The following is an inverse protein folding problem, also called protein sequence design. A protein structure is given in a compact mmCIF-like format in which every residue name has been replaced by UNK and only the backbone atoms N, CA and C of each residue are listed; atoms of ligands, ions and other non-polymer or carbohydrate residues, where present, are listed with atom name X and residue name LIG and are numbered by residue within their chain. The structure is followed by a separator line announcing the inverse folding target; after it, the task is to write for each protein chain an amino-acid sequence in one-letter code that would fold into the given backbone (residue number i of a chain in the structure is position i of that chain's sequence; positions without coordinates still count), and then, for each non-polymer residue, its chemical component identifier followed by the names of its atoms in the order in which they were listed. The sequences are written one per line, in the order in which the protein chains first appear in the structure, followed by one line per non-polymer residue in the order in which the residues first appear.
data_IF_877899353619
#
_entry.id   IF_877899353619
#
_cell.length_a   1.000
_cell.length_b   1.000
_cell.length_c   1.000
_cell.angle_alpha   90.00
_cell.angle_beta   90.00
_cell.angle_gamma   90.00
#
_symmetry.space_group_name_H-M   'P 1'
#
loop_
_entity.id
_entity.type
_entity.pdbx_description
1 polymer ?
#
# COMPACT_ATOMS: atom_id res chain seq x y z
N UNK A 1 -12.39 46.92 1.03
CA UNK A 1 -13.03 45.45 1.21
C UNK A 1 -12.73 44.47 0.22
N UNK A 2 -11.70 43.95 -0.44
CA UNK A 2 -11.91 43.31 -1.52
C UNK A 2 -11.75 42.02 -1.09
N UNK A 3 -12.31 41.08 -1.58
CA UNK A 3 -12.37 40.29 -0.68
C UNK A 3 -12.26 39.42 -2.45
N UNK A 4 -10.94 39.15 -3.21
CA UNK A 4 -10.70 38.19 -3.94
C UNK A 4 -10.53 36.80 -3.40
N UNK A 5 -11.63 36.44 -2.97
CA UNK A 5 -12.01 34.42 -3.67
C UNK A 5 -11.26 34.10 -4.31
N UNK A 6 -9.72 33.28 -4.04
CA UNK A 6 -9.50 32.34 -5.03
C UNK A 6 -11.01 31.61 -5.82
N UNK A 7 -11.13 31.43 -7.19
CA UNK A 7 -12.01 31.19 -7.72
C UNK A 7 -11.55 29.91 -7.93
N UNK A 8 -12.55 29.05 -7.24
CA UNK A 8 -11.38 27.30 -7.74
C UNK A 8 -11.83 26.75 -9.24
N UNK A 9 -11.35 25.86 -9.61
CA UNK A 9 -11.46 25.70 -10.83
C UNK A 9 -13.22 24.75 -11.07
N UNK A 10 -13.70 24.55 -12.43
CA UNK A 10 -14.93 24.43 -12.05
C UNK A 10 -14.86 22.69 -12.01
N UNK A 11 -15.99 22.50 -11.13
CA UNK A 11 -16.10 21.09 -11.07
C UNK A 11 -16.54 20.13 -12.44
N UNK A 12 -16.64 18.88 -12.66
CA UNK A 12 -17.08 18.11 -13.88
C UNK A 12 -18.69 18.14 -13.82
N UNK A 13 -19.28 18.36 -12.74
CA UNK A 13 -20.35 18.19 -12.48
C UNK A 13 -21.50 19.90 -12.94
N UNK A 14 -20.32 20.76 -12.54
CA UNK A 14 -20.97 21.97 -12.97
C UNK A 14 -20.96 22.08 -14.60
N UNK A 15 -19.95 21.80 -15.02
CA UNK A 15 -19.60 21.47 -16.15
C UNK A 15 -20.83 20.87 -17.50
N UNK A 16 -20.94 19.75 -16.95
CA UNK A 16 -22.19 18.63 -17.25
C UNK A 16 -23.56 19.39 -16.97
N UNK A 17 -23.64 20.16 -16.23
CA UNK A 17 -25.35 21.30 -16.09
C UNK A 17 -25.05 22.37 -17.28
N UNK A 18 -24.03 22.92 -17.60
CA UNK A 18 -23.90 24.16 -18.84
C UNK A 18 -23.75 22.90 -20.34
N UNK A 19 -23.56 22.03 -20.16
CA UNK A 19 -23.82 21.01 -21.45
C UNK A 19 -25.04 20.56 -21.58
N UNK A 20 -25.89 19.79 -20.57
CA UNK A 20 -27.15 19.75 -19.92
C UNK A 20 -28.53 20.52 -20.96
N UNK A 21 -28.21 22.22 -20.38
CA UNK A 21 -28.94 23.29 -20.70
C UNK A 21 -28.54 23.34 -21.98
N UNK A 22 -27.36 23.48 -22.61
CA UNK A 22 -27.23 23.66 -24.40
C UNK A 22 -27.84 22.38 -24.85
N UNK A 23 -28.31 21.72 -24.75
CA UNK A 23 -28.25 20.33 -25.46
C UNK A 23 -30.17 20.61 -25.65
N UNK A 24 -30.83 20.59 -23.85
CA UNK A 24 -32.07 21.03 -24.24
C UNK A 24 -32.23 22.22 -24.91
N UNK A 25 -31.65 23.18 -25.19
CA UNK A 25 -32.00 24.09 -26.34
C UNK A 25 -32.32 25.59 -24.88
N UNK A 26 -32.17 25.00 -23.81
CA UNK A 26 -32.10 26.80 -22.75
C UNK A 26 -30.83 27.35 -22.05
N UNK A 27 -31.48 28.48 -21.91
CA UNK A 27 -30.35 29.24 -21.63
C UNK A 27 -29.03 28.81 -20.77
N UNK A 28 -28.10 28.04 -21.23
CA UNK A 28 -26.60 27.81 -20.01
C UNK A 28 -25.84 29.22 -20.12
N UNK A 29 -26.33 30.03 -20.25
CA UNK A 29 -25.56 31.08 -20.17
C UNK A 29 -25.72 31.68 -18.51
N UNK A 30 -26.86 31.27 -18.49
CA UNK A 30 -27.39 31.74 -17.10
C UNK A 30 -27.11 30.58 -15.72
N UNK A 31 -27.27 29.04 -16.54
CA UNK A 31 -26.86 27.99 -15.89
C UNK A 31 -25.16 28.78 -15.66
N UNK A 32 -24.09 29.14 -16.12
CA UNK A 32 -22.82 29.53 -15.97
C UNK A 32 -22.57 30.09 -14.85
N UNK A 33 -23.80 31.78 -15.25
CA UNK A 33 -23.54 32.37 -14.06
C UNK A 33 -23.80 32.01 -12.90
N UNK A 34 -24.42 31.22 -12.33
CA UNK A 34 -25.19 30.15 -11.39
C UNK A 34 -24.26 29.61 -10.94
N UNK A 35 -23.33 28.78 -11.72
CA UNK A 35 -22.37 27.68 -11.20
C UNK A 35 -20.93 28.95 -10.89
N UNK A 36 -21.04 29.58 -11.31
CA UNK A 36 -19.43 30.71 -11.07
C UNK A 36 -18.72 30.13 -12.21
N UNK A 37 -19.53 29.14 -13.17
CA UNK A 37 -18.90 29.25 -14.41
C UNK A 37 -17.83 30.52 -15.32
N UNK A 38 -16.51 31.11 -15.36
CA UNK A 38 -16.27 32.41 -16.26
C UNK A 38 -16.97 31.42 -18.23
N UNK A 39 -17.71 32.91 -18.41
CA UNK A 39 -18.81 32.56 -19.59
C UNK A 39 -17.73 32.14 -20.84
N UNK A 40 -16.28 32.57 -20.94
CA UNK A 40 -15.67 32.06 -21.38
C UNK A 40 -15.10 30.33 -21.53
N UNK A 41 -15.52 30.04 -20.76
CA UNK A 41 -15.01 28.23 -20.34
C UNK A 41 -15.85 27.46 -20.77
N UNK A 42 -17.29 28.50 -20.20
CA UNK A 42 -18.67 28.04 -21.04
C UNK A 42 -18.93 27.90 -22.20
N UNK A 43 -18.71 28.45 -22.75
CA UNK A 43 -18.47 28.86 -24.54
C UNK A 43 -17.35 27.78 -24.82
N UNK A 44 -16.52 27.01 -24.51
CA UNK A 44 -15.15 26.47 -24.69
C UNK A 44 -15.94 25.09 -24.72
N UNK A 45 -16.74 24.93 -23.28
CA UNK A 45 -17.83 23.69 -22.88
C UNK A 45 -18.31 23.30 -24.13
N UNK A 46 -19.72 24.22 -24.32
CA UNK A 46 -20.49 23.82 -24.80
C UNK A 46 -20.23 23.78 -26.76
N UNK A 47 -18.91 24.70 -26.86
CA UNK A 47 -18.72 24.14 -28.39
C UNK A 47 -17.45 23.21 -28.49
N UNK A 48 -16.83 22.27 -27.78
CA UNK A 48 -16.04 21.14 -27.66
C UNK A 48 -16.68 20.10 -26.70
N UNK A 49 -17.16 20.09 -26.23
CA UNK A 49 -17.94 19.00 -25.43
C UNK A 49 -17.05 18.65 -24.12
N UNK A 50 -16.18 19.73 -24.02
CA UNK A 50 -14.82 19.15 -23.19
C UNK A 50 -15.13 19.48 -21.90
N UNK A 51 -15.38 18.72 -20.86
CA UNK A 51 -15.80 18.20 -19.86
C UNK A 51 -14.76 18.37 -18.90
N UNK A 52 -13.90 17.44 -19.12
CA UNK A 52 -12.34 17.39 -18.30
C UNK A 52 -10.70 17.99 -19.27
N UNK A 53 -10.42 18.72 -18.28
CA UNK A 53 -8.85 19.58 -18.69
C UNK A 53 -8.12 17.83 -19.06
N UNK A 54 -7.37 18.08 -20.48
CA UNK A 54 -6.31 17.42 -21.21
C UNK A 54 -5.10 17.53 -20.15
N UNK A 55 -4.20 16.62 -20.02
CA UNK A 55 -2.84 16.59 -19.67
C UNK A 55 -2.30 18.01 -20.34
N UNK A 56 -1.73 19.03 -19.88
CA UNK A 56 -0.63 19.96 -20.86
C UNK A 56 0.80 19.47 -20.81
N UNK A 57 1.00 19.23 -22.01
CA UNK A 57 2.01 19.19 -22.08
C UNK A 57 2.68 17.73 -21.59
N UNK A 58 3.52 16.74 -22.68
CA UNK A 58 4.26 15.84 -21.95
C UNK A 58 5.73 15.53 -22.78
N UNK A 59 6.49 14.74 -21.92
CA UNK A 59 7.54 13.97 -22.53
C UNK A 59 7.86 14.12 -23.78
N UNK A 60 8.40 14.81 -24.42
CA UNK A 60 9.12 14.70 -25.69
C UNK A 60 10.04 13.90 -26.06
N UNK A 61 9.96 12.77 -26.55
CA UNK A 61 10.64 11.77 -27.04
C UNK A 61 12.64 12.07 -27.24
N UNK A 62 12.29 12.94 -28.03
CA UNK A 62 13.44 13.96 -28.42
C UNK A 62 14.30 14.57 -27.24
N UNK A 63 13.31 14.76 -26.11
CA UNK A 63 14.08 15.79 -25.19
C UNK A 63 14.57 15.01 -24.19
N UNK A 64 13.61 13.40 -23.67
CA UNK A 64 13.89 12.29 -22.54
C UNK A 64 15.39 12.35 -22.74
N UNK A 65 16.10 12.14 -21.38
CA UNK A 65 17.84 11.92 -21.91
C UNK A 65 17.46 10.80 -21.04
N UNK A 66 16.70 10.20 -20.02
CA UNK A 66 17.09 8.91 -19.11
C UNK A 66 15.71 8.22 -20.23
N UNK A 67 16.10 7.49 -21.69
CA UNK A 67 15.36 6.11 -22.32
C UNK A 67 15.62 5.32 -21.68
N UNK A 68 14.39 4.04 -22.11
CA UNK A 68 13.85 2.94 -21.37
C UNK A 68 15.51 2.14 -21.62
N UNK A 69 16.69 2.48 -22.15
CA UNK A 69 17.77 1.66 -22.99
C UNK A 69 18.66 2.02 -21.85
N UNK A 70 18.95 2.91 -21.18
CA UNK A 70 19.62 3.55 -20.82
C UNK A 70 18.92 3.18 -18.87
N UNK A 71 17.90 3.14 -18.53
CA UNK A 71 17.24 2.31 -17.56
C UNK A 71 17.85 1.01 -17.47
N UNK A 72 17.42 0.26 -18.03
CA UNK A 72 17.76 -1.20 -18.11
C UNK A 72 19.32 -0.88 -18.19
N UNK A 73 20.50 0.04 -18.85
CA UNK A 73 21.73 -0.46 -18.31
C UNK A 73 22.01 -0.01 -17.24
N UNK A 74 21.54 1.33 -16.15
CA UNK A 74 21.69 1.34 -14.97
C UNK A 74 21.73 0.40 -13.96
N UNK A 75 19.97 -0.44 -14.37
CA UNK A 75 19.80 -1.81 -13.52
C UNK A 75 20.91 -2.48 -13.69
N UNK A 76 21.71 -2.70 -14.97
CA UNK A 76 22.40 -4.04 -15.24
C UNK A 76 23.92 -3.22 -14.33
N UNK A 77 24.60 -1.97 -14.10
CA UNK A 77 25.09 -1.91 -13.38
C UNK A 77 25.21 -2.14 -12.24
N UNK A 78 24.04 -1.73 -11.57
CA UNK A 78 23.24 -1.72 -9.88
C UNK A 78 23.76 -3.24 -10.01
N UNK A 79 22.87 -4.63 -10.60
CA UNK A 79 23.03 -6.03 -10.88
C UNK A 79 24.28 -6.21 -10.52
N UNK A 80 25.49 -5.85 -11.26
CA UNK A 80 26.77 -6.13 -11.55
C UNK A 80 27.45 -5.58 -9.97
N UNK A 81 27.25 -4.62 -9.50
CA UNK A 81 27.88 -3.98 -8.10
C UNK A 81 27.00 -2.87 -7.80
N UNK A 82 26.11 -3.27 -6.69
CA UNK A 82 25.78 -2.14 -5.96
C UNK A 82 26.38 -1.36 -5.13
N UNK A 83 27.84 -1.30 -5.25
CA UNK A 83 28.73 -0.57 -4.71
C UNK A 83 29.09 0.75 -5.77
N UNK A 84 28.85 0.67 -7.07
CA UNK A 84 29.16 1.63 -8.18
C UNK A 84 28.12 2.80 -7.22
N UNK A 85 29.32 4.26 -7.28
CA UNK A 85 28.51 5.15 -6.80
C UNK A 85 27.60 6.08 -8.23
N UNK A 86 26.93 6.83 -8.17
CA UNK A 86 26.44 8.14 -9.10
C UNK A 86 27.65 8.59 -9.69
N UNK A 87 28.75 8.44 -9.54
CA UNK A 87 29.31 9.30 -10.27
C UNK A 87 30.35 8.11 -11.21
N UNK A 88 30.20 6.47 -10.66
CA UNK A 88 30.64 5.50 -11.34
C UNK A 88 29.78 5.10 -12.55
N UNK A 89 28.27 5.20 -12.28
CA UNK A 89 27.31 5.00 -13.14
C UNK A 89 26.93 5.94 -14.14
N UNK A 90 27.81 7.28 -13.67
CA UNK A 90 27.15 8.38 -14.95
C UNK A 90 28.37 8.18 -15.73
N UNK A 91 29.43 7.68 -15.71
CA UNK A 91 30.87 7.32 -16.23
C UNK A 91 30.62 6.14 -17.07
N UNK A 92 29.94 5.03 -16.74
CA UNK A 92 29.43 3.80 -17.66
C UNK A 92 28.40 4.77 -19.01
N UNK A 93 27.23 5.04 -18.15
CA UNK A 93 26.57 5.64 -18.85
C UNK A 93 27.03 6.50 -20.65
N UNK A 94 28.14 7.76 -20.35
CA UNK A 94 28.71 8.51 -20.91
C UNK A 94 29.25 7.39 -21.98
N UNK A 95 29.91 6.19 -21.75
CA UNK A 95 30.88 5.35 -22.05
C UNK A 95 29.55 4.17 -22.98
N UNK A 96 28.52 3.75 -22.80
CA UNK A 96 27.99 2.70 -22.88
C UNK A 96 26.89 3.58 -24.29
N UNK A 97 26.62 5.15 -23.69
CA UNK A 97 25.46 5.44 -25.06
C UNK A 97 26.05 6.79 -25.26
N UNK A 98 26.89 6.81 -26.09
CA UNK A 98 27.82 7.89 -26.14
C UNK A 98 26.83 9.14 -27.09
N UNK A 99 26.89 10.43 -26.34
CA UNK A 99 26.21 11.67 -26.73
C UNK A 99 25.62 11.32 -25.75
N UNK A 100 24.81 11.01 -24.73
CA UNK A 100 24.08 11.54 -23.63
C UNK A 100 24.87 11.61 -22.41
N UNK A 101 24.82 12.56 -21.48
CA UNK A 101 25.15 13.20 -20.36
C UNK A 101 24.12 13.35 -19.50
N UNK A 102 24.17 12.75 -18.02
CA UNK A 102 23.50 12.72 -17.22
C UNK A 102 23.99 12.99 -16.07
N UNK A 103 23.27 14.07 -15.24
CA UNK A 103 23.89 14.50 -14.23
C UNK A 103 23.32 13.63 -13.29
N UNK A 104 24.26 13.19 -12.44
CA UNK A 104 24.07 12.75 -10.66
C UNK A 104 22.43 12.82 -10.38
N UNK A 105 21.67 14.01 -10.32
CA UNK A 105 21.06 14.33 -9.57
C UNK A 105 19.64 13.72 -10.99
N UNK A 106 20.00 13.83 -12.19
CA UNK A 106 19.14 12.45 -12.95
C UNK A 106 19.45 11.46 -12.78
N UNK A 107 20.21 10.96 -12.43
CA UNK A 107 20.56 9.37 -12.49
C UNK A 107 19.90 8.89 -10.92
N UNK A 108 19.91 9.66 -10.07
CA UNK A 108 19.24 9.64 -8.50
C UNK A 108 17.58 9.56 -8.84
N UNK A 109 17.53 10.91 -9.62
CA UNK A 109 15.36 10.93 -10.28
C UNK A 109 15.37 9.81 -10.78
N UNK A 110 16.08 9.19 -11.54
CA UNK A 110 16.15 8.08 -13.05
C UNK A 110 16.03 6.32 -11.79
N UNK A 111 16.53 6.94 -10.24
CA UNK A 111 16.25 5.72 -9.26
C UNK A 111 15.25 5.92 -8.63
N UNK A 112 14.97 7.28 -8.16
CA UNK A 112 13.83 7.91 -7.03
C UNK A 112 11.98 7.77 -8.04
N UNK A 113 12.05 8.04 -9.03
CA UNK A 113 10.68 8.50 -9.54
C UNK A 113 10.10 7.21 -9.49
N UNK A 114 8.66 7.50 -9.52
CA UNK A 114 7.35 6.32 -8.89
C UNK A 114 6.46 6.27 -10.42
N UNK A 115 6.78 5.26 -11.14
CA UNK A 115 5.86 5.52 -12.35
C UNK A 115 5.93 3.87 -12.35
N UNK A 116 4.40 3.50 -13.10
CA UNK A 116 4.32 2.11 -12.98
C UNK A 116 4.57 1.04 -14.30
N UNK A 117 6.66 1.34 -14.44
CA UNK A 117 7.19 0.84 -15.40
C UNK A 117 8.50 0.27 -14.22
N UNK A 118 8.36 0.30 -13.00
CA UNK A 118 9.87 0.75 -12.35
C UNK A 118 9.63 -0.77 -11.25
N UNK A 119 8.70 -1.74 -11.20
CA UNK A 119 8.60 -2.69 -10.41
C UNK A 119 9.76 -3.32 -10.61
N UNK A 120 10.54 -3.51 -11.29
CA UNK A 120 12.21 -4.18 -11.32
C UNK A 120 13.21 -3.53 -10.89
N UNK A 121 13.05 -1.50 -10.15
CA UNK A 121 14.00 -1.09 -9.78
C UNK A 121 14.15 -1.48 -8.27
N UNK A 122 13.22 -1.38 -7.31
CA UNK A 122 12.97 -1.74 -6.11
C UNK A 122 12.02 -3.11 -6.45
N UNK A 123 12.87 -3.93 -5.30
CA UNK A 123 12.00 -5.43 -5.24
C UNK A 123 10.68 -4.95 -5.03
N UNK A 124 9.75 -5.94 -5.23
CA UNK A 124 8.53 -6.54 -4.20
C UNK A 124 8.49 -5.53 -3.31
N UNK A 125 7.25 -5.48 -2.56
CA UNK A 125 7.46 -5.25 -1.14
C UNK A 125 7.22 -7.12 -0.49
N UNK A 126 7.57 -6.97 0.84
CA UNK A 126 6.88 -7.98 1.60
C UNK A 126 5.76 -7.59 1.76
N UNK A 127 4.45 -8.35 1.68
CA UNK A 127 3.89 -8.01 3.07
C UNK A 127 3.46 -9.00 3.31
N UNK A 128 3.52 -8.77 5.01
CA UNK A 128 3.14 -10.53 6.10
C UNK A 128 1.26 -9.97 6.28
N UNK A 129 0.52 -11.26 5.81
CA UNK A 129 -0.78 -11.30 6.71
C UNK A 129 -0.40 -12.12 7.69
N UNK A 130 -1.06 -12.16 9.24
CA UNK A 130 -0.98 -12.46 10.45
C UNK A 130 -2.67 -12.80 11.09
N UNK A 131 -3.17 -13.85 11.43
CA UNK A 131 -4.07 -14.26 12.58
C UNK A 131 -3.70 -14.14 13.67
N UNK A 132 -4.08 -13.92 14.82
CA UNK A 132 -3.45 -14.31 15.75
C UNK A 132 -4.84 -14.20 17.07
N UNK A 133 -4.81 -15.21 18.21
CA UNK A 133 -5.65 -15.12 19.09
C UNK A 133 -4.90 -15.19 20.46
N UNK A 134 -5.72 -15.12 21.27
CA UNK A 134 -5.17 -15.43 22.80
C UNK A 134 -4.90 -16.49 23.28
N UNK A 135 -5.88 -17.25 22.71
CA UNK A 135 -5.80 -18.85 23.19
C UNK A 135 -4.69 -20.05 22.47
N UNK A 136 -4.08 -19.36 20.97
CA UNK A 136 -3.24 -19.52 20.46
C UNK A 136 -2.03 -18.96 20.06
N UNK A 137 -1.71 -17.81 20.40
CA UNK A 137 -0.40 -17.15 19.80
C UNK A 137 -0.96 -16.61 18.40
N UNK A 138 0.00 -16.83 17.80
CA UNK A 138 -0.23 -17.01 16.05
C UNK A 138 -0.64 -17.71 15.44
N UNK A 139 -2.09 -17.98 15.00
CA UNK A 139 -2.75 -18.43 14.58
C UNK A 139 -2.30 -19.32 13.05
N UNK A 140 -1.82 -18.09 11.84
CA UNK A 140 -1.81 -18.59 10.73
C UNK A 140 -1.14 -17.27 10.95
N UNK A 141 -0.52 -17.48 9.35
CA UNK A 141 0.34 -16.30 8.85
C UNK A 141 0.42 -16.83 7.51
N UNK A 142 0.81 -15.34 6.41
CA UNK A 142 1.30 -15.81 4.75
C UNK A 142 2.48 -14.88 4.52
N UNK A 143 3.02 -15.04 4.01
CA UNK A 143 4.07 -13.95 3.25
C UNK A 143 4.13 -14.09 1.48
N UNK A 144 3.77 -13.13 1.35
CA UNK A 144 3.31 -12.37 -0.30
C UNK A 144 4.44 -11.62 -0.75
N UNK A 145 4.97 -11.88 -2.05
CA UNK A 145 5.74 -10.50 -2.35
C UNK A 145 4.90 -9.67 -3.52
N UNK A 146 5.14 -8.37 -2.97
CA UNK A 146 3.97 -7.58 -3.96
C UNK A 146 2.56 -7.24 -3.08
N UNK A 147 1.14 -6.84 -3.64
CA UNK A 147 0.33 -6.29 -3.25
C UNK A 147 -0.84 -7.41 -2.97
N UNK A 148 -0.99 -8.19 -1.90
CA UNK A 148 -2.14 -8.46 -1.56
C UNK A 148 -3.50 -7.96 -2.13
N UNK A 149 -4.16 -8.73 -2.83
CA UNK A 149 -5.36 -8.57 -3.37
C UNK A 149 -6.62 -9.22 -2.65
N UNK A 150 -8.04 -8.52 -3.35
CA UNK A 150 -8.83 -9.12 -2.05
C UNK A 150 -9.41 -10.41 -2.01
N UNK A 151 -9.23 -11.06 -3.88
CA UNK A 151 -9.37 -12.93 -3.32
C UNK A 151 -8.68 -13.57 -2.53
N UNK A 152 -7.13 -13.22 -2.66
CA UNK A 152 -6.03 -13.70 -1.99
C UNK A 152 -6.28 -13.78 -0.55
N UNK A 153 -6.68 -12.34 0.01
CA UNK A 153 -7.46 -12.08 1.59
C UNK A 153 -8.65 -13.50 2.13
N UNK A 154 -9.51 -12.81 0.75
CA UNK A 154 -10.85 -14.36 1.02
C UNK A 154 -10.26 -15.58 1.71
N UNK A 155 -9.46 -16.00 0.93
CA UNK A 155 -8.68 -17.51 1.04
C UNK A 155 -7.84 -17.04 2.19
N UNK A 156 -6.64 -16.15 2.69
CA UNK A 156 -6.30 -16.18 4.01
C UNK A 156 -7.25 -16.20 5.09
N UNK A 157 -8.43 -15.31 5.00
CA UNK A 157 -9.27 -15.65 5.86
C UNK A 157 -10.25 -17.22 6.11
N UNK A 158 -10.01 -17.89 4.89
CA UNK A 158 -10.93 -19.18 5.14
C UNK A 158 -9.72 -20.17 6.02
N UNK A 159 -8.20 -19.66 5.75
CA UNK A 159 -7.28 -20.24 6.08
C UNK A 159 -7.08 -20.31 7.59
N UNK A 160 -7.82 -18.80 7.88
CA UNK A 160 -7.40 -18.73 9.32
C UNK A 160 -8.84 -19.59 10.00
N UNK A 161 -9.98 -19.54 9.72
CA UNK A 161 -11.03 -20.24 10.32
C UNK A 161 -10.27 -21.59 10.09
N UNK A 162 -9.91 -22.38 9.69
CA UNK A 162 -9.71 -23.74 9.48
C UNK A 162 -8.42 -24.17 10.53
N UNK A 163 -7.63 -22.95 10.62
CA UNK A 163 -6.41 -23.46 11.26
C UNK A 163 -6.93 -22.99 12.84
N UNK A 164 -8.01 -21.85 13.26
CA UNK A 164 -8.42 -22.14 14.24
C UNK A 164 -9.57 -23.03 14.88
N UNK A 165 -10.11 -23.75 13.99
CA UNK A 165 -10.94 -24.82 14.04
C UNK A 165 -9.93 -26.00 14.39
N UNK A 166 -8.52 -26.42 13.77
CA UNK A 166 -7.90 -27.01 13.94
C UNK A 166 -7.01 -26.90 15.54
N UNK A 167 -7.22 -25.88 15.69
CA UNK A 167 -6.09 -25.77 16.94
C UNK A 167 -6.45 -26.59 18.19
N UNK A 168 -5.61 -26.64 19.13
CA UNK A 168 -5.55 -27.37 20.51
C UNK A 168 -6.68 -26.78 21.09
N UNK A 169 -6.58 -25.46 21.11
CA UNK A 169 -7.33 -24.80 22.27
C UNK A 169 -9.04 -24.84 21.74
N UNK A 170 -8.72 -25.22 20.57
CA UNK A 170 -10.63 -25.35 19.51
C UNK A 170 -10.93 -26.73 20.14
N UNK A 171 -10.23 -27.67 19.60
CA UNK A 171 -10.52 -29.04 20.17
C UNK A 171 -10.78 -29.58 22.08
N UNK A 172 -10.00 -28.58 22.36
CA UNK A 172 -9.99 -28.77 24.06
C UNK A 172 -11.42 -28.10 24.75
N UNK A 173 -11.72 -26.87 23.94
CA UNK A 173 -12.52 -26.29 25.03
C UNK A 173 -13.52 -25.10 23.92
N UNK A 174 -13.45 -25.49 22.59
CA UNK A 174 -14.12 -24.42 21.85
C UNK A 174 -15.22 -25.12 20.85
N UNK A 175 -15.02 -26.39 20.82
CA UNK A 175 -15.97 -27.31 19.90
C UNK A 175 -17.33 -27.17 19.76
N UNK A 176 -18.15 -26.75 18.89
CA UNK A 176 -19.40 -26.38 18.86
C UNK A 176 -19.54 -25.05 18.74
N UNK A 177 -18.72 -23.90 19.20
CA UNK A 177 -18.89 -22.48 19.29
C UNK A 177 -18.26 -21.90 17.77
N UNK A 178 -19.00 -20.85 17.78
CA UNK A 178 -18.76 -20.01 16.55
C UNK A 178 -17.27 -19.39 16.89
N UNK A 179 -16.64 -19.74 15.39
CA UNK A 179 -15.05 -18.98 15.46
C UNK A 179 -15.53 -17.61 15.18
N UNK A 180 -15.10 -16.29 15.65
CA UNK A 180 -15.17 -14.77 15.05
C UNK A 180 -13.71 -14.50 14.30
N UNK A 181 -14.12 -14.29 13.38
CA UNK A 181 -12.87 -13.11 12.76
C UNK A 181 -12.90 -11.80 12.83
N UNK A 182 -12.05 -10.89 13.23
CA UNK A 182 -12.20 -9.57 13.57
C UNK A 182 -10.89 -8.87 12.38
N UNK A 183 -11.38 -8.09 11.53
CA UNK A 183 -10.53 -7.35 10.21
C UNK A 183 -10.76 -5.76 10.68
N UNK A 184 -9.55 -4.92 10.55
CA UNK A 184 -9.14 -3.92 10.65
C UNK A 184 -9.96 -3.66 8.65
N UNK A 185 -10.01 -2.11 9.10
CA UNK A 185 -10.35 -1.61 8.20
C UNK A 185 -9.38 -1.05 6.35
N UNK A 186 -8.10 -2.61 6.47
CA UNK A 186 -7.05 -2.00 5.31
C UNK A 186 -8.08 -2.35 4.21
N UNK A 187 -7.35 -1.67 3.11
CA UNK A 187 -8.36 -2.12 1.69
C UNK A 187 -7.67 -3.33 0.82
N UNK A 188 -7.49 -4.09 1.28
CA UNK A 188 -7.09 -5.45 1.22
C UNK A 188 -8.44 -6.43 1.93
N UNK A 189 -8.80 -6.12 2.64
CA UNK A 189 -9.85 -6.55 3.59
C UNK A 189 -11.34 -6.10 2.86
N UNK A 190 -11.41 -4.79 1.84
CA UNK A 190 -12.48 -4.52 1.19
C UNK A 190 -13.28 -5.62 0.40
N UNK A 191 -14.41 -5.21 0.78
CA UNK A 191 -15.56 -6.92 0.15
C UNK A 191 -15.27 -8.34 0.65
N UNK A 192 -14.61 -8.63 1.91
CA UNK A 192 -14.14 -9.83 2.30
C UNK A 192 -15.66 -10.49 2.98
N UNK A 193 -16.64 -10.09 3.30
CA UNK A 193 -17.64 -10.98 3.94
C UNK A 193 -18.52 -11.21 2.63
N UNK A 194 -18.24 -10.33 1.10
CA UNK A 194 -18.89 -11.32 0.14
C UNK A 194 -18.15 -12.20 -1.20
N UNK A 195 -16.88 -11.97 -0.46
CA UNK A 195 -15.94 -13.42 -0.60
C UNK A 195 -15.38 -14.49 -0.47
N UNK A 196 -15.90 -14.54 1.04
CA UNK A 196 -15.88 -15.46 1.82
C UNK A 196 -16.58 -16.62 1.90
N UNK A 197 -16.03 -18.09 1.51
CA UNK A 197 -17.50 -18.78 1.39
C UNK A 197 -18.53 -18.73 3.20
N UNK A 198 -19.58 -18.48 3.01
CA UNK A 198 -20.56 -19.08 4.00
C UNK A 198 -20.24 -20.15 5.13
N UNK A 199 -19.98 -19.87 6.13
CA UNK A 199 -20.27 -21.29 7.41
C UNK A 199 -21.22 -20.33 8.25
N UNK A 200 -21.65 -21.42 8.86
CA UNK A 200 -22.73 -21.19 9.79
C UNK A 200 -22.95 -21.27 11.25
N UNK A 201 -20.79 -21.13 11.35
CA UNK A 201 -20.37 -21.03 12.47
C UNK A 201 -18.78 -19.73 12.39
N UNK A 202 -19.07 -19.54 11.62
CA UNK A 202 -17.81 -18.26 11.34
C UNK A 202 -18.37 -17.12 11.36
N UNK A 203 -18.30 -16.28 12.02
CA UNK A 203 -18.60 -14.70 12.30
C UNK A 203 -17.50 -13.46 12.13
N UNK A 204 -17.80 -12.97 10.65
CA UNK A 204 -16.89 -11.91 10.53
C UNK A 204 -17.20 -10.46 11.11
N UNK A 205 -16.53 -10.10 11.78
CA UNK A 205 -16.87 -8.39 12.64
C UNK A 205 -15.82 -7.38 12.39
N UNK A 206 -15.88 -6.08 12.15
CA UNK A 206 -14.69 -5.46 11.71
C UNK A 206 -14.56 -4.39 12.47
N UNK A 207 -13.33 -3.63 13.10
CA UNK A 207 -13.29 -2.78 14.14
C UNK A 207 -13.49 -1.73 13.13
N UNK A 208 -14.32 -0.51 14.39
CA UNK A 208 -14.44 0.97 13.81
C UNK A 208 -13.26 1.50 12.98
N UNK A 209 -13.71 2.21 12.46
CA UNK A 209 -11.94 3.42 11.14
C UNK A 209 -11.20 3.93 12.69
N UNK A 210 -10.13 3.64 12.45
CA UNK A 210 -9.21 4.56 13.23
C UNK A 210 -9.00 4.14 14.23
N UNK A 211 -9.46 2.54 14.68
CA UNK A 211 -9.37 1.98 15.78
C UNK A 211 -7.97 1.12 16.54
N UNK A 212 -6.73 1.45 16.45
CA UNK A 212 -5.97 0.80 16.57
C UNK A 212 -5.54 0.30 17.82
N UNK A 213 -5.96 1.06 19.03
CA UNK A 213 -6.34 0.47 20.26
C UNK A 213 -7.43 -0.72 20.95
N UNK A 214 -8.03 -1.25 19.80
CA UNK A 214 -9.01 -2.01 19.87
C UNK A 214 -8.66 -3.18 18.87
N UNK A 215 -7.45 -3.34 18.51
CA UNK A 215 -6.80 -4.10 17.64
C UNK A 215 -5.25 -4.89 18.72
N UNK A 216 -5.78 -6.37 18.71
CA UNK A 216 -4.49 -6.88 19.61
C UNK A 216 -3.42 -7.18 18.63
N UNK A 217 -3.07 -7.22 17.46
CA UNK A 217 -2.53 -7.55 16.44
C UNK A 217 -1.60 -6.70 15.67
N UNK A 218 -1.80 -5.03 15.94
CA UNK A 218 -1.23 -4.21 15.93
C UNK A 218 0.07 -3.97 16.62
N UNK A 219 0.08 -3.69 17.87
CA UNK A 219 1.33 -4.46 18.82
C UNK A 219 2.48 -5.47 18.56
N UNK A 220 1.64 -6.88 18.24
CA UNK A 220 2.48 -7.49 18.05
C UNK A 220 3.62 -7.41 16.23
N UNK A 221 2.51 -6.76 15.41
CA UNK A 221 3.26 -6.28 14.05
C UNK A 221 4.29 -5.13 14.29
N UNK A 222 4.00 -4.22 15.61
CA UNK A 222 4.97 -3.37 15.96
C UNK A 222 6.27 -4.16 16.26
N UNK A 223 6.19 -5.37 16.86
CA UNK A 223 7.27 -6.64 17.86
C UNK A 223 7.79 -6.83 16.69
N UNK A 224 7.36 -7.30 15.43
CA UNK A 224 7.50 -8.04 14.39
C UNK A 224 8.32 -7.28 13.63
N UNK A 225 8.34 -6.60 13.50
CA UNK A 225 8.83 -5.15 12.79
C UNK A 225 10.16 -4.62 13.35
N UNK A 226 10.32 -4.58 14.40
CA UNK A 226 11.47 -4.21 15.36
C UNK A 226 12.71 -5.35 15.68
N UNK A 227 11.84 -6.86 15.46
CA UNK A 227 13.03 -8.45 15.17
C UNK A 227 13.66 -8.33 13.98
N UNK A 228 12.34 -8.18 13.00
CA UNK A 228 12.84 -8.05 11.54
C UNK A 228 14.41 -6.66 11.06
N UNK A 229 13.97 -6.16 11.94
CA UNK A 229 15.10 -4.96 11.85
C UNK A 229 16.14 -5.33 12.07
N UNK A 230 15.99 -5.60 13.48
CA UNK A 230 17.40 -6.65 14.51
C UNK A 230 17.94 -7.43 13.78
N UNK A 231 17.22 -8.26 13.09
CA UNK A 231 17.76 -9.69 11.93
C UNK A 231 18.72 -9.27 11.21
N UNK A 232 18.04 -8.22 10.69
CA UNK A 232 18.71 -7.67 9.03
C UNK A 232 19.72 -6.65 9.40
N UNK A 233 19.62 -5.93 10.61
CA UNK A 233 20.98 -5.15 10.94
C UNK A 233 22.57 -5.80 11.27
N UNK A 234 22.21 -7.19 12.33
CA UNK A 234 23.11 -8.44 12.46
C UNK A 234 23.76 -8.94 10.75
N UNK A 235 23.16 -8.66 9.61
CA UNK A 235 23.31 -9.34 8.68
C UNK A 235 23.19 -8.33 7.43
N UNK A 236 23.46 -7.03 7.94
CA UNK A 236 24.25 -5.54 6.76
C UNK A 236 24.73 -6.21 5.57
N UNK A 237 25.87 -7.12 5.85
CA UNK A 237 26.32 -7.60 4.60
C UNK A 237 25.59 -8.39 3.39
N UNK A 238 24.78 -8.82 3.89
CA UNK A 238 23.97 -9.68 3.16
C UNK A 238 23.10 -9.10 2.34
N UNK A 239 22.84 -7.82 2.36
CA UNK A 239 22.16 -6.77 1.70
C UNK A 239 22.39 -6.64 0.69
N UNK A 240 24.26 -6.31 0.14
CA UNK A 240 25.55 -6.31 -0.56
C UNK A 240 26.11 -7.62 -1.38
N UNK A 241 25.19 -8.59 -0.13
CA UNK A 241 25.91 -9.96 -1.30
C UNK A 241 24.53 -10.41 -1.90
N UNK A 242 24.60 -10.71 -3.68
CA UNK A 242 23.87 -11.27 -4.20
C UNK A 242 23.45 -12.60 -3.96
N UNK A 243 24.43 -13.37 -3.00
CA UNK A 243 24.37 -14.92 -2.96
C UNK A 243 24.36 -15.20 -4.34
N UNK A 244 24.15 -16.54 -4.28
CA UNK A 244 23.52 -17.97 -5.20
C UNK A 244 22.13 -17.20 -6.18
N UNK A 245 21.77 -16.05 -5.88
CA UNK A 245 20.36 -15.63 -6.42
C UNK A 245 20.77 -14.56 -7.89
N UNK A 246 20.06 -14.75 -8.85
CA UNK A 246 19.87 -13.74 -10.27
C UNK A 246 20.22 -12.33 -10.13
N UNK A 247 19.83 -11.64 -9.25
CA UNK A 247 20.02 -10.38 -8.47
C UNK A 247 20.08 -10.48 -7.08
N UNK A 248 20.55 -8.48 -6.81
CA UNK A 248 20.60 -8.48 -5.51
C UNK A 248 19.31 -7.71 -5.20
N UNK A 249 18.19 -8.12 -5.97
CA UNK A 249 16.80 -7.88 -5.42
C UNK A 249 16.33 -8.91 -5.16
N UNK A 250 16.97 -9.80 -5.74
CA UNK A 250 16.13 -11.55 -5.43
C UNK A 250 16.80 -11.86 -4.10
N UNK A 251 18.23 -11.70 -4.03
CA UNK A 251 19.04 -12.01 -2.49
C UNK A 251 18.30 -11.10 -1.37
N UNK A 252 18.23 -10.06 -1.54
CA UNK A 252 17.30 -8.76 -0.51
C UNK A 252 16.05 -9.22 -0.07
N UNK A 253 15.39 -9.75 -1.23
CA UNK A 253 13.82 -10.47 -0.90
C UNK A 253 14.15 -11.57 0.05
N UNK A 254 14.83 -12.60 -0.58
CA UNK A 254 14.78 -13.95 -0.17
C UNK A 254 15.49 -13.72 1.38
N UNK A 255 16.31 -12.53 1.97
CA UNK A 255 16.83 -12.27 2.92
C UNK A 255 15.84 -12.02 4.05
N UNK A 256 14.80 -10.92 3.11
CA UNK A 256 13.38 -10.11 4.17
C UNK A 256 12.31 -11.44 4.68
N UNK A 257 11.89 -12.08 3.61
CA UNK A 257 11.89 -13.48 3.50
C UNK A 257 12.39 -14.49 4.86
N UNK A 258 13.12 -14.66 5.22
CA UNK A 258 13.82 -15.54 5.81
C UNK A 258 13.81 -15.02 7.21
N UNK A 259 14.37 -13.43 7.62
CA UNK A 259 13.76 -12.80 8.46
C UNK A 259 12.93 -12.50 9.03
N UNK A 260 11.46 -12.61 8.31
CA UNK A 260 10.12 -12.57 8.77
C UNK A 260 9.39 -14.14 9.09
N UNK A 261 10.31 -14.93 8.24
CA UNK A 261 10.08 -16.57 8.61
C UNK A 261 10.89 -16.96 10.15
N UNK A 262 11.74 -16.34 10.49
CA UNK A 262 12.84 -16.61 11.56
C UNK A 262 12.18 -15.95 12.76
N UNK A 263 11.52 -14.81 12.62
CA UNK A 263 10.40 -13.85 13.32
C UNK A 263 9.31 -13.77 13.66
N UNK A 264 8.65 -14.01 13.06
CA UNK A 264 7.39 -14.55 12.87
C UNK A 264 6.56 -15.71 14.22
N UNK A 265 7.26 -16.47 14.90
CA UNK A 265 7.47 -17.10 16.06
C UNK A 265 7.34 -16.14 17.53
N UNK A 266 7.87 -15.15 17.15
CA UNK A 266 8.18 -14.31 18.11
C UNK A 266 6.66 -13.83 19.08
N UNK A 267 5.75 -14.29 17.60
CA UNK A 267 4.02 -13.46 18.44
C UNK A 267 4.05 -14.89 18.88
N UNK A 268 3.91 -14.58 20.05
CA UNK A 268 4.04 -15.87 21.78
C UNK A 268 2.46 -15.57 21.97
N UNK A 269 2.02 -16.63 22.60
CA UNK A 269 0.26 -16.44 23.04
C UNK A 269 0.50 -15.42 24.05
N UNK A 270 1.71 -15.35 25.05
CA UNK A 270 1.63 -14.33 25.83
C UNK A 270 1.70 -13.11 25.52
N UNK A 271 2.64 -12.87 24.57
CA UNK A 271 2.36 -11.09 23.84
C UNK A 271 0.76 -10.96 23.09
N UNK A 272 0.18 -11.90 22.71
CA UNK A 272 -1.19 -11.86 22.40
C UNK A 272 -2.26 -11.51 23.39
N UNK A 273 -2.00 -12.47 24.68
CA UNK A 273 -2.63 -11.98 25.78
C UNK A 273 -2.65 -10.88 26.40
N UNK A 274 -1.54 -10.17 26.67
CA UNK A 274 -1.18 -8.91 27.19
C UNK A 274 -1.94 -7.52 26.58
N UNK A 275 -1.91 -7.83 24.82
CA UNK A 275 -2.65 -7.19 23.87
C UNK A 275 -4.05 -6.77 23.58
N UNK A 276 -4.31 -8.64 23.84
CA UNK A 276 -5.87 -8.48 24.47
C UNK A 276 -6.87 -7.88 25.31
N UNK A 277 -5.17 -8.13 26.85
CA UNK A 277 -6.04 -7.37 28.09
C UNK A 277 -6.29 -6.11 27.73
N UNK A 278 -5.18 -5.29 26.90
CA UNK A 278 -5.06 -4.15 26.47
C UNK A 278 -6.11 -3.43 25.66
N UNK A 279 -6.38 -4.23 24.59
CA UNK A 279 -7.60 -3.92 23.89
C UNK A 279 -9.20 -4.02 24.64
N UNK A 280 -9.00 -4.98 25.44
CA UNK A 280 -10.57 -4.94 26.35
C UNK A 280 -10.34 -3.83 27.46
N UNK A 281 -9.41 -3.58 28.13
CA UNK A 281 -9.49 -2.12 29.24
C UNK A 281 -9.66 -0.69 28.16
N UNK A 282 -9.55 -0.80 26.76
CA UNK A 282 -9.93 0.58 26.13
C UNK A 282 -11.44 0.12 25.26
N UNK A 283 -11.87 -1.02 25.42
CA UNK A 283 -13.64 -0.96 24.83
C UNK A 283 -14.32 -0.43 26.03
N UNK A 284 -14.41 -0.12 27.27
CA UNK A 284 -14.87 0.62 28.36
C UNK A 284 -14.77 2.15 28.14
N UNK A 285 -13.23 2.54 27.53
CA UNK A 285 -13.20 3.59 27.24
C UNK A 285 -13.99 3.68 26.10
N UNK A 286 -14.09 3.18 25.34
CA UNK A 286 -14.84 3.56 23.38
C UNK A 286 -16.07 3.93 24.50
N UNK A 287 -16.56 2.62 25.19
CA UNK A 287 -18.00 2.81 25.16
C UNK A 287 -18.80 4.43 26.30
N UNK A 288 -16.93 5.01 26.67
CA UNK A 288 -17.65 5.92 27.81
C UNK A 288 -16.99 7.55 26.96
N UNK A 289 -17.20 7.04 25.36
CA UNK A 289 -16.11 8.38 24.93
C UNK A 289 -15.09 9.02 25.42
N UNK A 290 -14.26 8.26 26.23
CA UNK A 290 -12.97 8.46 26.55
C UNK A 290 -11.79 8.24 25.65
N UNK A 291 -10.65 9.50 25.91
CA UNK A 291 -9.67 9.37 25.11
C UNK A 291 -8.73 8.46 25.51
N UNK A 292 -8.15 7.63 24.93
CA UNK A 292 -7.44 6.26 24.44
C UNK A 292 -5.96 6.60 24.25
N UNK A 293 -4.97 6.44 24.76
CA UNK A 293 -4.27 5.94 24.34
C UNK A 293 -3.27 5.33 23.39
N UNK A 294 -2.52 5.06 22.33
CA UNK A 294 -1.65 4.39 21.36
C UNK A 294 -0.48 4.78 21.52
N UNK A 295 0.56 3.47 21.70
CA UNK A 295 2.05 3.92 21.50
C UNK A 295 2.96 4.72 22.60
N UNK A 296 2.90 4.17 23.59
CA UNK A 296 3.51 4.54 24.86
C UNK A 296 5.16 3.30 25.03
#
# INVERSE_FOLDING_TARGET
MSAGGKRSAPTTEEMKRVIAAYSDGANWQIVAKHTGIALSTARRIVKTGQIHNKPRGGARQSRTKVTPEILAALERYLDTNCHFTLTAMQEFIALDFPGTQLSKQKISQAEDQPTSTRDDLYGPNLQVQCAASAEGGLVCHRLERGSIKMDKNAQFVEEVFRAAKASEAYTASFVGKKVVIVLDNAPAHSQTEQRVASYDDMVLLRLGPYSPMLNPIESCFSILKAKIKGYLAERTNLLFDRRDFNSYLESRMRLLEEAATECLPRITQSLVIREAMFCQRNIEKALNLENMQYGK
#
